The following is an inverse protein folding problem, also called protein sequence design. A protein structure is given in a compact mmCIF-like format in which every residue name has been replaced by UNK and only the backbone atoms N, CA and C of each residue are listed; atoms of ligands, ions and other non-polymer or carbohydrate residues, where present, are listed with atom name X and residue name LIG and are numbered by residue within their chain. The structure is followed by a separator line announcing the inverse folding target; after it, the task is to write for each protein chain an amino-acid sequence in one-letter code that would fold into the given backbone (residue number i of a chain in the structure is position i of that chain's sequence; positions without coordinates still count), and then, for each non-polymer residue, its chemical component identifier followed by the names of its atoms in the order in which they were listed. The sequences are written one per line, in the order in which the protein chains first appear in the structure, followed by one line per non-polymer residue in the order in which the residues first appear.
data_IF_491350809891
#
_entry.id   IF_491350809891
#
_cell.length_a   1.000
_cell.length_b   1.000
_cell.length_c   1.000
_cell.angle_alpha   90.00
_cell.angle_beta   90.00
_cell.angle_gamma   90.00
#
_symmetry.space_group_name_H-M   'P 1'
#
loop_
_entity.id
_entity.type
_entity.pdbx_description
1 polymer ?
#
# COMPACT_ATOMS: atom_id res chain seq x y z
N UNK A 1 7.74 12.40 37.91
CA UNK A 1 6.44 11.80 37.58
C UNK A 1 6.65 10.46 37.22
N UNK A 2 5.85 9.89 37.73
CA UNK A 2 5.85 8.36 37.59
C UNK A 2 4.56 8.27 36.25
N UNK A 3 5.06 7.96 35.51
CA UNK A 3 3.73 7.65 34.09
C UNK A 3 3.13 6.87 34.87
N UNK A 4 2.22 6.83 34.90
CA UNK A 4 0.83 6.38 35.05
C UNK A 4 0.41 5.03 34.24
N UNK A 5 1.22 3.88 34.18
CA UNK A 5 1.00 2.84 33.44
C UNK A 5 -0.25 2.32 33.10
N UNK A 6 -1.08 2.61 34.11
CA UNK A 6 -2.60 2.10 33.99
C UNK A 6 -3.69 3.08 33.01
N UNK A 7 -3.39 4.28 33.34
CA UNK A 7 -4.03 5.16 32.88
C UNK A 7 -3.21 4.94 31.28
N UNK A 8 -1.92 4.88 30.53
CA UNK A 8 -1.93 4.89 29.58
C UNK A 8 -2.14 3.44 29.02
N UNK A 9 -2.66 2.51 29.63
CA UNK A 9 -3.06 1.02 28.89
C UNK A 9 -4.94 1.40 29.00
N UNK A 10 -5.14 2.28 29.79
CA UNK A 10 -6.79 2.48 29.47
C UNK A 10 -7.08 3.35 28.73
N UNK A 11 -6.39 4.01 27.98
CA UNK A 11 -6.54 4.48 26.61
C UNK A 11 -7.08 4.20 25.76
N UNK A 12 -8.53 4.84 25.33
CA UNK A 12 -9.17 4.04 24.33
C UNK A 12 -8.26 4.02 22.54
N UNK A 13 -8.03 3.77 22.10
CA UNK A 13 -6.93 3.46 21.01
C UNK A 13 -7.47 4.56 20.23
N UNK A 14 -7.17 5.96 19.88
CA UNK A 14 -7.52 7.24 19.60
C UNK A 14 -7.91 7.00 18.03
N UNK A 15 -7.66 5.98 17.47
CA UNK A 15 -7.41 5.79 16.21
C UNK A 15 -8.63 4.74 15.69
N UNK A 16 -9.05 4.05 16.62
CA UNK A 16 -9.84 3.00 16.53
C UNK A 16 -11.06 2.93 15.75
N UNK A 17 -11.40 3.82 15.46
CA UNK A 17 -12.44 4.02 14.19
C UNK A 17 -13.18 3.75 13.25
N UNK A 18 -14.20 3.26 12.93
CA UNK A 18 -14.76 2.59 11.87
C UNK A 18 -15.48 3.69 10.64
N UNK A 19 -14.99 3.89 9.86
CA UNK A 19 -15.52 4.59 8.33
C UNK A 19 -16.97 3.71 7.64
N UNK A 20 -18.12 4.45 7.20
CA UNK A 20 -19.67 3.52 6.93
C UNK A 20 -19.64 3.47 5.76
N UNK A 21 -18.57 3.00 4.95
CA UNK A 21 -18.48 3.31 2.88
C UNK A 21 -18.81 2.14 2.45
N UNK A 22 -20.02 2.34 1.50
CA UNK A 22 -20.25 0.94 0.67
C UNK A 22 -19.01 0.52 0.45
N UNK A 23 -19.16 -0.78 0.13
CA UNK A 23 -17.76 -1.43 -0.72
C UNK A 23 -17.99 -2.36 -1.90
N UNK A 24 -17.51 -2.71 -2.70
CA UNK A 24 -17.37 -4.06 -3.16
C UNK A 24 -15.95 -5.03 -2.39
N UNK A 25 -16.14 -5.90 -1.84
CA UNK A 25 -15.48 -7.18 -1.83
C UNK A 25 -16.03 -8.33 -2.59
N UNK A 26 -14.78 -8.64 -2.78
CA UNK A 26 -14.28 -10.11 -3.73
C UNK A 26 -14.11 -11.51 -2.48
N UNK A 27 -15.45 -12.32 -3.48
CA UNK A 27 -15.66 -13.58 -2.65
C UNK A 27 -14.21 -13.72 -2.08
N UNK A 28 -14.60 -14.60 -0.52
CA UNK A 28 -13.22 -15.27 0.28
C UNK A 28 -12.98 -16.49 -0.95
N UNK A 29 -11.42 -16.13 -0.49
CA UNK A 29 -10.64 -17.98 -0.94
C UNK A 29 -9.69 -17.31 -2.00
N UNK A 30 -8.83 -18.25 -1.88
CA UNK A 30 -7.57 -17.74 -2.71
C UNK A 30 -7.45 -19.23 -3.80
N UNK A 31 -7.44 -18.47 -5.27
CA UNK A 31 -7.56 -19.49 -6.18
C UNK A 31 -7.13 -19.09 -7.46
N UNK A 32 -7.05 -19.14 -8.69
CA UNK A 32 -6.00 -18.66 -9.78
C UNK A 32 -7.54 -17.63 -10.25
N UNK A 33 -8.72 -17.94 -10.06
CA UNK A 33 -10.25 -16.87 -10.47
C UNK A 33 -9.89 -15.98 -9.43
N UNK A 34 -9.68 -15.59 -8.59
CA UNK A 34 -9.56 -14.70 -7.32
C UNK A 34 -8.07 -13.62 -7.61
N UNK A 35 -7.08 -14.42 -8.70
CA UNK A 35 -6.00 -13.72 -8.91
C UNK A 35 -6.51 -13.00 -10.66
N UNK A 36 -7.35 -13.75 -11.06
CA UNK A 36 -7.80 -13.37 -12.52
C UNK A 36 -8.49 -11.92 -12.27
N UNK A 37 -9.63 -12.10 -11.17
CA UNK A 37 -10.72 -11.15 -10.79
C UNK A 37 -10.02 -9.95 -10.39
N UNK A 38 -8.64 -10.11 -9.37
CA UNK A 38 -7.78 -8.64 -9.19
C UNK A 38 -7.00 -7.90 -10.12
N UNK A 39 -6.88 -8.78 -11.44
CA UNK A 39 -6.21 -8.50 -12.48
C UNK A 39 -6.90 -7.17 -13.19
N UNK A 40 -8.14 -8.36 -13.37
CA UNK A 40 -9.23 -7.27 -14.14
C UNK A 40 -9.60 -6.32 -13.82
N UNK A 41 -9.72 -6.40 -12.53
CA UNK A 41 -10.39 -5.02 -12.06
C UNK A 41 -9.28 -4.15 -11.78
N UNK A 42 -8.09 -4.13 -11.34
CA UNK A 42 -6.95 -3.35 -11.96
C UNK A 42 -6.56 -2.55 -13.05
N UNK A 43 -6.98 -3.62 -14.29
CA UNK A 43 -6.76 -3.34 -15.53
C UNK A 43 -5.07 -3.58 -15.41
N UNK A 44 -4.45 -4.71 -15.40
CA UNK A 44 -3.03 -4.81 -15.04
C UNK A 44 -2.81 -5.25 -16.54
N UNK A 45 -1.66 -5.42 -17.24
CA UNK A 45 -1.19 -6.06 -18.23
C UNK A 45 -0.79 -7.51 -18.28
N UNK A 46 -0.98 -8.18 -19.46
CA UNK A 46 -1.37 -9.74 -19.33
C UNK A 46 0.30 -10.22 -18.76
N UNK A 47 1.32 -9.71 -18.88
CA UNK A 47 2.17 -9.97 -17.91
C UNK A 47 2.58 -9.67 -16.68
N UNK A 48 1.73 -9.03 -16.53
CA UNK A 48 1.64 -9.00 -14.83
C UNK A 48 0.30 -10.09 -14.33
N UNK A 49 -0.44 -10.71 -14.97
CA UNK A 49 -1.16 -11.98 -14.76
C UNK A 49 -0.40 -12.96 -14.52
N UNK A 50 0.44 -13.44 -15.74
CA UNK A 50 1.41 -14.50 -15.79
C UNK A 50 2.15 -14.52 -15.08
N UNK A 51 2.78 -13.47 -14.42
CA UNK A 51 3.79 -13.64 -12.64
C UNK A 51 3.31 -13.61 -11.86
N UNK A 52 1.74 -13.38 -11.40
CA UNK A 52 0.48 -13.76 -10.29
C UNK A 52 0.26 -14.95 -10.19
N UNK A 53 -0.22 -15.27 -11.80
CA UNK A 53 -0.31 -16.63 -11.19
C UNK A 53 0.90 -17.66 -11.24
N UNK A 54 2.33 -17.61 -11.57
CA UNK A 54 3.29 -17.75 -11.55
C UNK A 54 3.61 -18.55 -10.12
N UNK A 55 3.57 -17.07 -9.31
CA UNK A 55 3.71 -16.57 -7.70
C UNK A 55 2.90 -17.73 -6.81
N UNK A 56 1.61 -17.43 -7.47
CA UNK A 56 0.28 -18.58 -6.68
C UNK A 56 1.03 -19.68 -7.15
N UNK A 57 1.34 -20.21 -8.03
CA UNK A 57 1.54 -21.80 -8.27
C UNK A 57 2.73 -22.25 -7.35
N UNK A 58 3.54 -21.32 -7.73
CA UNK A 58 4.86 -21.27 -6.56
C UNK A 58 4.65 -21.98 -4.86
N UNK A 59 3.63 -20.98 -4.70
CA UNK A 59 3.15 -20.74 -3.23
C UNK A 59 2.76 -22.10 -2.76
N UNK A 60 1.98 -22.66 -3.53
CA UNK A 60 1.34 -23.49 -3.57
C UNK A 60 2.10 -24.98 -3.11
N UNK A 61 3.38 -25.11 -3.46
CA UNK A 61 4.52 -25.85 -3.53
C UNK A 61 5.29 -25.79 -2.29
N UNK A 62 5.48 -24.66 -1.71
CA UNK A 62 5.67 -23.84 -0.28
C UNK A 62 5.02 -24.22 0.99
N UNK A 63 5.88 -24.36 1.97
CA UNK A 63 5.64 -24.64 3.52
C UNK A 63 5.30 -23.54 3.89
N UNK A 64 4.36 -23.20 4.98
CA UNK A 64 4.45 -22.05 5.91
C UNK A 64 5.32 -21.97 7.31
N UNK A 65 6.20 -20.91 6.81
CA UNK A 65 7.52 -21.54 8.31
C UNK A 65 6.35 -20.87 9.64
N UNK A 66 7.65 -21.95 10.36
CA UNK A 66 6.75 -22.20 11.94
C UNK A 66 7.90 -21.80 13.37
N UNK A 67 9.22 -21.58 12.27
CA UNK A 67 10.60 -21.09 13.12
C UNK A 67 10.49 -19.90 13.85
N UNK A 68 9.48 -19.04 14.08
CA UNK A 68 9.45 -17.84 14.54
C UNK A 68 8.93 -17.72 15.96
N UNK A 69 9.28 -17.02 17.42
CA UNK A 69 8.76 -17.62 18.27
C UNK A 69 7.33 -16.16 18.42
N UNK A 70 6.16 -16.90 17.99
CA UNK A 70 5.02 -16.24 17.67
C UNK A 70 3.89 -17.22 17.75
N UNK A 71 3.50 -17.05 18.70
CA UNK A 71 1.92 -18.24 18.80
C UNK A 71 0.28 -17.28 18.00
N UNK A 72 -0.08 -17.85 17.01
CA UNK A 72 -1.32 -17.59 16.42
C UNK A 72 -2.21 -18.61 15.98
N UNK A 73 -3.43 -18.38 16.21
CA UNK A 73 -4.66 -19.41 15.32
C UNK A 73 -4.24 -19.79 14.04
N UNK A 74 -3.89 -20.59 13.65
CA UNK A 74 -3.53 -21.32 12.09
C UNK A 74 -4.38 -19.98 11.19
N UNK A 75 -3.24 -19.61 10.44
CA UNK A 75 -4.22 -18.79 8.89
C UNK A 75 -5.22 -19.61 8.16
N UNK A 76 -6.40 -19.11 8.48
CA UNK A 76 -7.16 -19.91 7.02
C UNK A 76 -7.06 -18.80 5.87
N UNK A 77 -6.05 -19.17 4.89
CA UNK A 77 -6.10 -18.40 3.64
C UNK A 77 -7.23 -18.50 2.68
N UNK A 78 -8.22 -19.25 3.08
CA UNK A 78 -9.60 -19.44 2.33
C UNK A 78 -10.39 -18.49 2.74
N UNK A 79 -10.45 -18.08 3.92
CA UNK A 79 -10.85 -17.47 4.19
C UNK A 79 -11.00 -15.86 4.66
N UNK A 80 -10.02 -15.61 3.94
CA UNK A 80 -9.92 -13.98 3.43
C UNK A 80 -10.14 -13.39 2.17
N UNK A 81 -10.74 -12.26 2.17
CA UNK A 81 -10.95 -11.48 0.67
C UNK A 81 -9.83 -10.67 0.44
N UNK A 82 -8.98 -11.26 -0.69
CA UNK A 82 -8.23 -10.05 -1.18
C UNK A 82 -8.25 -9.40 -1.94
N UNK A 83 -9.41 -8.72 -1.81
CA UNK A 83 -9.48 -7.40 -2.65
C UNK A 83 -10.73 -6.57 -1.87
N UNK A 84 -10.84 -5.57 -1.71
CA UNK A 84 -11.68 -4.85 -1.40
C UNK A 84 -11.87 -3.25 -1.72
N UNK A 85 -12.69 -2.36 -2.33
CA UNK A 85 -12.72 -1.70 -2.96
C UNK A 85 -14.17 -0.60 -2.15
N UNK A 86 -13.79 0.61 -1.89
CA UNK A 86 -15.22 1.94 -2.37
C UNK A 86 -16.12 1.69 -3.40
N UNK A 87 -17.16 1.68 -3.37
CA UNK A 87 -18.48 1.59 -4.09
C UNK A 87 -18.17 3.16 -4.77
N UNK A 88 -17.33 3.87 -4.84
CA UNK A 88 -17.11 4.90 -5.87
C UNK A 88 -17.41 5.02 -7.21
N UNK A 89 -18.21 5.74 -7.98
CA UNK A 89 -18.72 5.57 -9.51
C UNK A 89 -17.62 6.07 -10.04
N UNK A 90 -16.00 6.35 -9.70
CA UNK A 90 -14.61 7.21 -10.46
C UNK A 90 -14.26 7.16 -8.97
N UNK A 91 -12.94 6.85 -9.66
CA UNK A 91 -11.88 7.25 -8.49
C UNK A 91 -12.23 9.18 -8.75
N UNK A 92 -11.90 9.69 -7.44
CA UNK A 92 -12.06 11.38 -7.49
C UNK A 92 -10.80 12.01 -8.33
N UNK A 93 -11.16 13.13 -8.89
CA UNK A 93 -9.89 13.70 -9.09
C UNK A 93 -9.81 14.94 -9.00
N UNK A 94 -10.19 15.20 -8.24
CA UNK A 94 -10.15 16.44 -7.20
C UNK A 94 -11.00 15.92 -5.64
N UNK A 95 -9.76 16.98 -4.55
CA UNK A 95 -10.56 16.70 -3.38
C UNK A 95 -12.47 17.12 -3.06
N UNK A 96 -12.93 17.60 -4.19
CA UNK A 96 -14.34 17.70 -3.87
C UNK A 96 -15.17 16.82 -4.53
N UNK A 97 -14.59 15.53 -5.05
CA UNK A 97 -15.36 14.47 -5.20
C UNK A 97 -15.19 13.10 -4.69
N UNK A 98 -14.36 13.93 -3.40
CA UNK A 98 -13.76 12.39 -2.23
C UNK A 98 -15.14 12.28 -1.58
N UNK A 99 -15.70 11.27 -0.89
CA UNK A 99 -16.41 10.94 -0.38
C UNK A 99 -16.65 11.95 1.34
N UNK A 100 -17.13 12.60 1.73
CA UNK A 100 -17.55 13.48 3.14
C UNK A 100 -16.88 12.44 4.48
N UNK A 101 -17.45 11.17 4.21
CA UNK A 101 -17.12 10.13 5.08
C UNK A 101 -15.21 9.92 5.33
N UNK A 102 -14.78 9.54 3.71
CA UNK A 102 -13.13 9.50 3.34
C UNK A 102 -13.19 10.86 4.09
N UNK A 103 -13.11 12.04 4.08
CA UNK A 103 -12.10 13.61 4.01
C UNK A 103 -12.88 13.38 5.57
N UNK A 104 -13.77 13.61 6.51
CA UNK A 104 -13.59 13.54 7.54
C UNK A 104 -12.65 12.51 8.66
N UNK A 105 -12.72 11.08 7.86
CA UNK A 105 -12.12 10.11 8.46
C UNK A 105 -10.31 10.57 8.36
N UNK A 106 -9.46 11.35 7.52
CA UNK A 106 -8.20 11.91 7.18
C UNK A 106 -7.74 13.11 8.44
N UNK A 107 -9.21 13.98 8.42
CA UNK A 107 -9.15 15.04 9.59
C UNK A 107 -9.54 14.53 10.85
N UNK A 108 -9.96 13.85 11.03
CA UNK A 108 -9.75 13.02 12.46
C UNK A 108 -8.63 11.80 12.97
N UNK A 109 -7.91 11.50 11.78
CA UNK A 109 -6.49 10.92 12.22
C UNK A 109 -5.03 12.29 11.97
N UNK A 110 -5.79 13.80 11.91
CA UNK A 110 -4.73 14.49 12.02
C UNK A 110 -4.12 14.76 10.62
N UNK A 111 -4.74 14.52 9.66
CA UNK A 111 -3.98 14.45 8.15
C UNK A 111 -5.16 15.48 7.51
N UNK A 112 -5.85 16.80 7.61
CA UNK A 112 -6.41 16.84 6.80
C UNK A 112 -5.75 17.28 5.41
N UNK A 113 -6.97 16.61 4.35
CA UNK A 113 -6.28 16.51 2.94
C UNK A 113 -6.38 18.17 2.33
N UNK A 114 -6.83 18.83 2.66
CA UNK A 114 -7.30 20.56 2.26
C UNK A 114 -5.97 21.10 2.87
N UNK A 115 -5.16 20.94 3.84
CA UNK A 115 -4.44 21.55 4.71
C UNK A 115 -2.86 20.94 4.12
N UNK A 116 -2.92 19.78 3.84
CA UNK A 116 -1.46 19.01 2.38
C UNK A 116 -1.55 19.61 1.55
N UNK A 117 -2.28 20.27 1.21
CA UNK A 117 -2.39 20.84 -0.43
C UNK A 117 -1.20 21.92 -0.27
N UNK A 118 -1.59 22.91 1.06
CA UNK A 118 -1.77 23.84 1.45
C UNK A 118 0.08 24.16 1.97
N UNK A 119 0.40 22.85 2.54
CA UNK A 119 2.15 22.66 3.26
C UNK A 119 2.96 22.41 2.51
N UNK A 120 3.96 23.52 1.96
CA UNK A 120 4.39 23.66 1.08
C UNK A 120 5.91 22.24 2.23
N UNK A 121 6.16 21.31 1.06
CA UNK A 121 7.29 20.22 1.64
C UNK A 121 6.59 18.89 1.88
N UNK A 122 5.23 18.21 1.65
CA UNK A 122 5.06 16.68 1.90
C UNK A 122 4.20 16.50 0.35
N UNK A 123 4.38 15.73 -0.26
CA UNK A 123 2.99 14.82 -0.88
C UNK A 123 2.76 13.88 -0.47
N UNK A 124 1.57 13.63 -0.30
CA UNK A 124 0.33 12.73 0.74
C UNK A 124 -0.05 11.96 -0.72
N UNK A 125 0.18 10.51 -1.01
CA UNK A 125 -0.51 9.50 -1.36
C UNK A 125 -1.87 9.14 -0.17
N UNK A 126 -3.05 9.38 -0.74
CA UNK A 126 -4.48 8.59 0.71
C UNK A 126 -4.72 7.82 -0.13
N UNK A 127 -4.57 6.58 0.94
CA UNK A 127 -5.20 4.90 0.19
C UNK A 127 -6.13 4.61 1.78
N UNK A 128 -7.18 4.16 0.84
CA UNK A 128 -8.50 3.85 1.65
C UNK A 128 -8.85 2.29 1.07
N UNK A 129 -8.72 1.62 1.82
CA UNK A 129 -8.70 -0.08 1.60
C UNK A 129 -7.52 -0.03 0.37
N UNK A 130 -8.14 -0.93 -0.86
CA UNK A 130 -7.48 -1.38 -2.21
C UNK A 130 -7.19 0.04 -3.04
N UNK A 131 -7.90 1.13 -2.67
CA UNK A 131 -7.49 2.11 -4.10
C UNK A 131 -6.92 3.63 -3.32
N UNK A 132 -5.92 4.02 -4.10
CA UNK A 132 -5.78 5.55 -3.72
C UNK A 132 -6.53 6.53 -4.47
N UNK A 133 -7.12 7.48 -3.18
CA UNK A 133 -8.14 8.31 -3.04
C UNK A 133 -7.56 9.62 -3.86
N UNK A 134 -6.45 10.12 -3.24
CA UNK A 134 -5.46 11.31 -4.13
C UNK A 134 -4.32 11.15 -3.48
N UNK A 135 -3.43 11.52 -4.49
CA UNK A 135 -2.47 12.20 -4.58
C UNK A 135 -1.81 13.50 -4.69
N UNK A 136 -1.40 14.56 -3.88
CA UNK A 136 -1.07 15.98 -3.89
C UNK A 136 0.14 16.32 -4.30
N UNK A 137 0.35 16.94 -5.04
CA UNK A 137 1.55 17.85 -5.56
C UNK A 137 2.72 17.34 -6.87
N UNK A 138 1.13 16.25 -7.54
CA UNK A 138 1.81 15.72 -8.84
C UNK A 138 2.10 16.23 -9.96
N UNK A 139 1.85 17.91 -9.73
CA UNK A 139 2.08 18.62 -10.88
C UNK A 139 3.86 18.79 -10.54
N UNK A 140 3.96 19.48 -9.66
CA UNK A 140 4.97 19.58 -8.98
C UNK A 140 6.25 18.64 -9.03
N UNK A 141 5.89 17.00 -8.70
CA UNK A 141 6.49 16.17 -8.87
C UNK A 141 7.35 16.36 -10.40
N UNK A 142 5.73 15.93 -10.96
CA UNK A 142 5.89 15.69 -12.75
C UNK A 142 7.53 16.76 -12.89
N UNK A 143 7.22 17.76 -12.87
CA UNK A 143 7.78 18.80 -13.36
C UNK A 143 9.23 18.66 -13.10
N UNK A 144 10.02 18.10 -11.88
CA UNK A 144 11.03 17.29 -11.45
C UNK A 144 11.45 16.14 -11.97
N UNK A 145 10.45 15.32 -12.73
CA UNK A 145 10.50 14.02 -13.57
C UNK A 145 10.25 12.93 -12.15
N UNK A 146 9.71 13.39 -11.33
CA UNK A 146 9.47 12.39 -10.03
C UNK A 146 8.26 11.74 -10.36
N UNK A 147 8.05 10.59 -10.40
CA UNK A 147 6.89 9.68 -10.32
C UNK A 147 6.35 9.08 -9.24
N UNK A 148 5.47 9.53 -8.70
CA UNK A 148 4.95 9.40 -7.27
C UNK A 148 3.27 8.69 -7.77
N UNK A 149 2.93 7.77 -7.41
CA UNK A 149 1.44 7.53 -7.61
C UNK A 149 1.53 6.01 -6.69
N UNK A 150 0.14 5.16 -6.71
CA UNK A 150 0.20 4.06 -6.57
C UNK A 150 0.56 2.88 -7.46
N UNK A 151 0.87 1.92 -6.86
CA UNK A 151 1.32 1.06 -7.64
C UNK A 151 0.51 0.20 -9.04
N UNK A 152 -0.42 0.46 -8.57
CA UNK A 152 -1.67 -0.11 -9.91
C UNK A 152 -1.64 1.26 -10.86
N UNK A 153 -1.53 2.45 -10.59
CA UNK A 153 -1.09 3.49 -11.59
C UNK A 153 -0.10 3.40 -12.20
N UNK A 154 0.87 3.28 -11.61
CA UNK A 154 2.48 2.67 -12.28
C UNK A 154 2.43 1.60 -13.18
N UNK A 155 1.87 0.35 -13.27
CA UNK A 155 1.34 -0.89 -13.83
C UNK A 155 0.50 0.11 -15.11
N UNK A 156 -0.34 0.72 -15.06
CA UNK A 156 -1.18 1.06 -16.00
C UNK A 156 -0.31 2.47 -17.29
N UNK A 157 0.22 3.01 -16.58
CA UNK A 157 0.71 4.28 -17.30
C UNK A 157 2.29 4.38 -17.19
N UNK A 158 2.89 3.16 -16.59
CA UNK A 158 4.33 2.91 -16.52
C UNK A 158 4.89 1.44 -16.95
N UNK A 159 4.22 0.41 -17.54
CA UNK A 159 4.14 -0.28 -17.41
C UNK A 159 5.31 -1.31 -17.69
N UNK A 160 6.54 -0.79 -18.47
CA UNK A 160 8.14 -1.18 -18.80
C UNK A 160 8.81 -0.78 -18.07
N UNK A 161 8.10 0.78 -17.17
CA UNK A 161 9.20 0.60 -15.96
C UNK A 161 9.38 0.03 -14.96
N UNK A 162 7.87 -0.56 -14.30
CA UNK A 162 7.60 -1.37 -12.94
C UNK A 162 7.78 -2.23 -13.71
N UNK A 163 7.76 -3.14 -14.76
CA UNK A 163 7.98 -4.74 -15.55
C UNK A 163 9.91 -4.78 -15.13
N UNK A 164 10.14 -3.83 -15.42
CA UNK A 164 12.04 -3.79 -15.10
C UNK A 164 12.43 -3.90 -13.88
N UNK A 165 11.73 -3.69 -12.62
CA UNK A 165 12.46 -3.57 -11.69
C UNK A 165 11.45 -4.51 -10.51
N UNK A 166 10.12 -4.68 -10.64
CA UNK A 166 9.18 -5.32 -10.03
C UNK A 166 9.71 -6.93 -9.32
N UNK A 167 10.26 -7.23 -8.28
CA UNK A 167 10.89 -8.18 -8.01
C UNK A 167 12.33 -8.72 -8.33
N UNK A 168 13.24 -7.33 -8.61
CA UNK A 168 14.18 -7.39 -9.07
C UNK A 168 15.02 -7.53 -7.47
N UNK A 169 14.48 -6.69 -6.28
CA UNK A 169 15.12 -7.41 -5.01
C UNK A 169 14.50 -8.66 -4.25
N UNK A 170 13.02 -8.47 -4.26
CA UNK A 170 12.46 -9.27 -3.85
C UNK A 170 11.36 -10.55 -4.38
N UNK A 171 12.32 -11.52 -4.85
CA UNK A 171 11.88 -12.00 -6.08
C UNK A 171 10.39 -12.93 -5.75
N UNK A 172 9.47 -13.09 -6.46
CA UNK A 172 8.56 -14.55 -5.86
C UNK A 172 8.34 -15.65 -5.22
N UNK A 173 9.45 -16.01 -5.37
CA UNK A 173 10.53 -17.56 -4.55
C UNK A 173 10.67 -17.07 -3.65
N UNK A 174 11.27 -16.36 -3.21
CA UNK A 174 12.08 -15.04 -1.92
C UNK A 174 11.59 -15.88 -0.45
N UNK A 175 10.36 -15.88 0.05
CA UNK A 175 9.97 -16.89 0.47
C UNK A 175 8.26 -17.06 0.93
N UNK A 176 7.53 -17.89 1.97
CA UNK A 176 6.29 -17.94 2.16
C UNK A 176 5.21 -16.71 1.56
N UNK A 177 5.32 -15.88 2.41
CA UNK A 177 4.75 -14.31 2.26
C UNK A 177 4.67 -13.69 1.38
N UNK A 178 6.31 -14.01 0.63
CA UNK A 178 6.32 -12.93 -0.19
C UNK A 178 5.84 -13.52 -1.67
N UNK A 179 6.04 -14.85 -1.85
CA UNK A 179 5.01 -15.90 -3.12
C UNK A 179 3.65 -15.25 -2.93
N UNK A 180 3.24 -15.13 -1.51
CA UNK A 180 1.87 -15.01 -1.45
C UNK A 180 1.36 -13.27 -1.93
N UNK A 181 2.15 -12.51 -1.28
CA UNK A 181 2.08 -10.77 -1.57
C UNK A 181 1.74 -11.19 -2.79
N UNK A 182 3.25 -11.63 -3.89
CA UNK A 182 3.34 -11.50 -5.60
C UNK A 182 2.02 -12.25 -6.08
N UNK A 183 1.47 -12.74 -5.49
CA UNK A 183 0.28 -13.31 -6.34
C UNK A 183 -1.00 -12.24 -6.23
N UNK A 184 -1.18 -11.83 -4.69
CA UNK A 184 -2.27 -11.08 -4.48
C UNK A 184 -2.17 -9.71 -4.36
N UNK A 185 -1.69 -8.93 -4.24
CA UNK A 185 -0.78 -7.89 -3.80
C UNK A 185 -1.91 -6.66 -4.55
N UNK A 186 -2.49 -5.72 -4.26
CA UNK A 186 -3.77 -5.07 -4.96
C UNK A 186 -3.10 -3.19 -4.60
N UNK A 187 -2.19 -3.40 -3.08
CA UNK A 187 -2.00 -1.73 -2.66
C UNK A 187 -0.32 -1.72 -2.84
N UNK A 188 -0.72 -0.75 -2.48
CA UNK A 188 1.30 -0.35 -2.10
C UNK A 188 1.87 1.32 -3.24
N UNK A 189 2.87 2.09 -3.10
CA UNK A 189 2.93 2.65 -4.13
C UNK A 189 4.13 2.59 -4.72
N UNK A 190 4.37 3.09 -5.74
CA UNK A 190 5.55 3.45 -6.47
C UNK A 190 6.17 4.78 -6.76
N UNK A 191 7.31 4.70 -6.28
CA UNK A 191 8.29 6.44 -6.53
C UNK A 191 9.51 5.51 -7.44
N UNK A 192 9.79 6.30 -8.79
CA UNK A 192 10.89 6.98 -9.80
C UNK A 192 11.60 8.08 -9.41
N UNK A 193 12.81 8.22 -8.98
CA UNK A 193 13.06 9.95 -8.57
C UNK A 193 14.74 9.79 -10.21
N UNK A 194 14.27 10.18 -11.38
CA UNK A 194 15.23 10.05 -12.42
C UNK A 194 17.16 10.61 -11.71
N UNK A 195 17.69 10.23 -12.61
CA UNK A 195 19.27 10.51 -12.76
C UNK A 195 19.33 11.98 -12.05
N UNK A 196 20.31 12.63 -11.32
CA UNK A 196 21.04 13.76 -10.60
C UNK A 196 19.35 14.34 -10.03
N UNK A 197 18.60 14.12 -10.15
CA UNK A 197 17.29 14.87 -9.15
C UNK A 197 17.25 14.57 -7.46
N UNK A 198 17.15 15.73 -7.25
CA UNK A 198 16.70 15.77 -5.55
C UNK A 198 15.21 15.89 -5.59
N UNK A 199 14.68 14.81 -4.85
CA UNK A 199 12.94 15.44 -4.66
C UNK A 199 12.58 16.49 -4.27
N UNK A 200 11.75 16.88 -4.69
CA UNK A 200 11.74 18.87 -4.13
C UNK A 200 10.92 18.68 -2.98
N UNK A 201 10.50 17.39 -2.60
CA UNK A 201 9.62 17.47 -1.17
C UNK A 201 9.64 16.16 -0.59
N UNK A 202 9.59 15.91 0.93
CA UNK A 202 9.12 14.41 1.29
C UNK A 202 8.08 13.91 0.78
N UNK A 203 8.37 12.66 0.07
CA UNK A 203 7.06 11.82 -0.21
C UNK A 203 6.20 11.04 0.91
N UNK A 204 4.94 10.91 1.29
CA UNK A 204 4.87 10.37 1.83
C UNK A 204 3.29 9.55 1.82
N UNK A 205 3.42 8.12 2.27
CA UNK A 205 1.94 7.40 1.94
C UNK A 205 1.06 7.00 3.04
N UNK A 206 0.12 7.49 3.60
CA UNK A 206 -0.71 6.77 4.54
C UNK A 206 -2.25 5.90 4.39
N UNK A 207 -2.21 4.61 4.73
CA UNK A 207 -2.84 3.70 4.21
C UNK A 207 -3.69 3.30 5.88
N UNK A 208 -4.96 3.61 5.16
CA UNK A 208 -6.31 3.15 5.77
C UNK A 208 -7.09 2.27 5.77
N UNK A 209 -6.96 1.50 6.59
CA UNK A 209 -7.68 0.10 6.19
C UNK A 209 -9.38 0.08 7.18
N UNK A 210 -9.96 0.21 6.33
CA UNK A 210 -11.88 0.27 7.12
C UNK A 210 -12.28 -1.15 6.71
N UNK A 211 -12.11 -2.19 5.62
CA UNK A 211 -12.91 -3.62 5.63
C UNK A 211 -13.01 -4.32 6.29
N UNK A 212 -13.75 -5.12 6.73
CA UNK A 212 -13.64 -5.88 7.31
C UNK A 212 -13.46 -7.73 6.72
N UNK A 213 -12.11 -8.27 7.55
CA UNK A 213 -11.74 -9.73 7.04
C UNK A 213 -11.25 -9.85 5.85
N UNK A 214 -10.74 -8.38 5.58
CA UNK A 214 -9.72 -8.50 4.45
C UNK A 214 -8.27 -8.60 5.16
N UNK A 215 -7.48 -9.33 3.79
CA UNK A 215 -6.16 -9.54 4.00
C UNK A 215 -5.37 -8.04 3.31
N UNK A 216 -4.28 -7.47 4.03
CA UNK A 216 -3.33 -6.46 3.74
C UNK A 216 -2.68 -7.09 2.81
N UNK A 217 -2.31 -6.66 1.76
CA UNK A 217 -0.89 -7.27 0.84
C UNK A 217 -0.65 -6.08 -0.19
N UNK A 218 0.45 -5.26 0.63
CA UNK A 218 0.71 -3.88 -0.27
C UNK A 218 1.88 -4.45 -0.93
N UNK A 219 2.63 -3.54 -1.90
CA UNK A 219 3.69 -4.17 -2.33
C UNK A 219 4.57 -2.76 -2.97
N UNK A 220 5.48 -1.88 -2.42
CA UNK A 220 5.96 -0.43 -2.27
C UNK A 220 7.29 -0.62 -3.04
N UNK A 221 7.17 0.00 -4.53
CA UNK A 221 8.76 0.13 -5.07
C UNK A 221 9.64 1.31 -5.48
N UNK A 222 10.17 1.83 -4.86
CA UNK A 222 11.01 2.65 -4.57
C UNK A 222 12.45 2.59 -5.92
N UNK A 223 12.45 3.48 -6.83
CA UNK A 223 13.89 3.41 -7.82
C UNK A 223 14.25 5.09 -7.70
N UNK A 224 15.44 5.19 -6.77
CA UNK A 224 16.29 6.05 -7.03
C UNK A 224 17.40 5.81 -8.12
N UNK A 225 17.30 6.80 -9.42
CA UNK A 225 18.41 6.68 -10.03
C UNK A 225 19.84 7.26 -9.83
N UNK A 226 20.51 6.94 -10.53
CA UNK A 226 22.37 7.68 -10.06
C UNK A 226 22.10 9.35 -9.96
N UNK A 227 22.43 9.42 -8.60
CA UNK A 227 22.87 10.70 -8.15
C UNK A 227 21.40 11.31 -7.46
N UNK A 228 20.34 10.72 -7.54
CA UNK A 228 18.75 11.01 -7.04
C UNK A 228 18.90 10.55 -5.60
N UNK A 229 18.07 11.67 -5.07
CA UNK A 229 17.32 11.57 -3.34
C UNK A 229 16.05 11.95 -3.47
N UNK A 230 15.49 10.70 -2.15
CA UNK A 230 14.18 10.67 -1.80
C UNK A 230 14.16 10.74 -0.53
N UNK A 231 13.02 11.13 0.25
CA UNK A 231 12.87 10.80 1.55
C UNK A 231 10.97 10.39 1.57
N UNK A 232 11.08 9.29 1.97
CA UNK A 232 9.75 8.43 1.83
C UNK A 232 9.45 8.03 2.88
N UNK A 233 7.92 8.14 3.51
CA UNK A 233 7.74 8.05 4.96
C UNK A 233 6.31 6.91 4.51
N UNK A 234 5.93 6.28 5.30
CA UNK A 234 5.41 4.96 5.33
C UNK A 234 4.27 5.05 6.12
N UNK A 235 3.03 5.56 6.39
CA UNK A 235 2.35 5.47 7.82
C UNK A 235 1.12 4.52 7.53
N UNK A 236 1.13 3.67 8.25
CA UNK A 236 -0.28 2.44 8.53
C UNK A 236 -0.51 2.74 10.10
N UNK A 237 -1.99 2.86 9.68
CA UNK A 237 -3.16 3.20 11.06
C UNK A 237 -4.14 2.47 11.15
N UNK A 238 -4.42 1.07 11.61
CA UNK A 238 -5.46 0.16 11.76
C UNK A 238 -6.81 0.45 12.42
N UNK A 239 -7.85 0.53 12.37
CA UNK A 239 -8.68 0.36 13.05
C UNK A 239 -8.57 -0.60 14.57
N UNK A 240 -8.90 -0.72 15.60
CA UNK A 240 -8.92 -1.98 16.94
C UNK A 240 -10.17 -2.51 16.31
N UNK A 241 -9.57 -3.58 16.11
CA UNK A 241 -10.70 -4.99 16.08
C UNK A 241 -10.19 -5.72 16.93
N UNK A 242 -11.41 -6.68 17.04
CA UNK A 242 -11.59 -8.00 17.77
C UNK A 242 -10.76 -8.95 17.16
N UNK A 243 -10.72 -9.07 16.17
CA UNK A 243 -9.96 -10.00 14.71
C UNK A 243 -8.92 -10.05 14.24
N UNK A 244 -8.01 -11.04 14.48
CA UNK A 244 -6.79 -10.93 13.15
C UNK A 244 -6.85 -10.71 12.14
N UNK A 245 -6.10 -9.63 11.47
CA UNK A 245 -5.92 -9.46 10.25
C UNK A 245 -4.16 -10.17 9.89
N UNK A 246 -4.46 -10.39 8.78
CA UNK A 246 -2.84 -10.73 8.43
C UNK A 246 -2.51 -9.83 7.22
N UNK A 247 -1.28 -9.05 7.40
CA UNK A 247 -0.85 -7.92 7.01
C UNK A 247 1.34 -8.41 6.30
N UNK A 248 0.99 -8.46 5.15
CA UNK A 248 2.29 -9.62 4.47
C UNK A 248 2.25 -8.12 3.67
N UNK A 249 2.79 -7.34 3.56
CA UNK A 249 3.77 -6.38 2.81
C UNK A 249 5.10 -6.15 2.24
N UNK A 250 5.78 -6.42 1.09
CA UNK A 250 6.72 -6.55 0.42
C UNK A 250 7.11 -4.65 0.51
N UNK A 251 8.61 -4.86 0.40
CA UNK A 251 8.93 -3.17 0.27
C UNK A 251 9.97 -3.23 -0.41
N UNK A 252 10.45 -2.60 -1.97
CA UNK A 252 11.86 -2.66 -3.09
C UNK A 252 12.22 -1.50 -3.27
N UNK A 253 13.42 -0.96 -2.74
CA UNK A 253 14.24 0.17 -2.68
C UNK A 253 15.71 -0.31 -3.25
N UNK A 254 15.59 0.62 -4.87
CA UNK A 254 16.55 0.29 -5.46
C UNK A 254 17.35 1.76 -5.85
N UNK A 255 18.25 1.52 -4.94
CA UNK A 255 19.48 3.06 -4.94
C UNK A 255 20.21 2.82 -6.02
N UNK A 256 20.30 3.58 -7.10
CA UNK A 256 21.63 3.65 -8.48
C UNK A 256 22.82 4.22 -7.66
N UNK A 257 24.16 4.47 -8.48
CA UNK A 257 25.21 4.83 -8.39
C UNK A 257 25.15 6.07 -7.27
N UNK A 258 25.50 7.10 -6.64
CA UNK A 258 25.87 7.66 -5.67
C UNK A 258 24.05 8.18 -5.71
N UNK A 259 23.12 7.19 -5.23
CA UNK A 259 21.73 7.59 -5.34
C UNK A 259 21.46 7.59 -3.31
N UNK A 260 20.35 8.52 -2.82
CA UNK A 260 20.11 8.02 -1.73
C UNK A 260 18.18 8.16 -1.41
N UNK A 261 18.44 7.12 -0.26
CA UNK A 261 16.85 6.76 -0.15
C UNK A 261 16.91 6.54 1.23
N UNK A 262 15.50 7.62 1.88
CA UNK A 262 15.56 8.02 2.92
C UNK A 262 14.17 7.40 2.80
N UNK A 263 14.01 5.88 3.98
CA UNK A 263 13.18 5.34 3.75
C UNK A 263 12.50 5.47 5.69
N UNK A 264 11.30 5.75 5.70
CA UNK A 264 10.92 5.90 7.32
C UNK A 264 9.70 4.82 7.45
N UNK A 265 9.22 4.05 8.16
CA UNK A 265 8.27 3.61 8.37
C UNK A 265 7.03 3.58 10.04
N UNK A 266 6.73 4.22 10.12
CA UNK A 266 5.73 4.39 11.06
C UNK A 266 4.22 3.40 11.13
N UNK A 267 4.26 2.57 12.52
CA UNK A 267 3.20 1.16 12.61
C UNK A 267 2.49 1.84 13.89
N UNK A 268 1.04 1.84 13.70
CA UNK A 268 0.52 2.54 15.37
C UNK A 268 -0.66 1.34 15.00
#
# INVERSE_FOLDING_TARGET
MSIDLEKLAEQEYKYGFFTDVEQEIAPKGLNENTIKLISSKKEEPEWLLEWRLKAYRHWLTMKEPRWAHVTFPPIDYQNISYYAAPKAKTSPKSLDEIDPEIRATYEKLGIPLDEQKMLAGVAVDAVFDSVSVITTFKEKLAEAGVIFCSISEAVREHPELVKKYLGFVVPPDDNFYAALNSAVFTDGSFVYVPKDVRCPMELSTYFRINAESTGQFERTLIIAEEGSYVSYLEGCTAPKRDENQLHAAVVELIAHKDATIKYSTIQN
#
